data_IF_156258476913
#
_entry.id   IF_156258476913
#
_cell.length_a   1.000
_cell.length_b   1.000
_cell.length_c   1.000
_cell.angle_alpha   90.00
_cell.angle_beta   90.00
_cell.angle_gamma   90.00
#
_symmetry.space_group_name_H-M   'P 1'
#
loop_
_entity.id
_entity.type
_entity.pdbx_description
1 polymer ?
#
# COMPACT_ATOMS: atom_id res chain seq x y z
N UNK A 1 -15.74 -15.86 -9.22
CA UNK A 1 -14.88 -14.80 -8.63
C UNK A 1 -13.47 -14.73 -9.85
N UNK A 2 -13.33 -13.65 -10.88
CA UNK A 2 -11.93 -14.09 -11.04
C UNK A 2 -10.75 -13.96 -9.96
N UNK A 3 -11.03 -14.02 -9.03
CA UNK A 3 -9.92 -13.83 -7.77
C UNK A 3 -10.67 -14.18 -6.61
N UNK A 4 -10.07 -15.26 -6.22
CA UNK A 4 -10.07 -16.00 -4.50
C UNK A 4 -10.07 -14.89 -3.53
N UNK A 5 -10.88 -15.17 -2.61
CA UNK A 5 -10.16 -14.58 -0.98
C UNK A 5 -8.90 -14.57 -0.89
N UNK A 6 -7.99 -15.80 -0.94
CA UNK A 6 -6.91 -16.25 -0.54
C UNK A 6 -5.91 -15.62 -1.68
N UNK A 7 -6.29 -15.51 -3.00
CA UNK A 7 -5.73 -14.89 -3.84
C UNK A 7 -5.56 -13.39 -3.69
N UNK A 8 -6.49 -12.68 -3.94
CA UNK A 8 -6.98 -11.11 -3.35
C UNK A 8 -5.56 -11.46 -1.79
N UNK A 9 -5.54 -12.07 -0.23
CA UNK A 9 -4.44 -11.06 0.01
C UNK A 9 -3.43 -11.83 -0.01
N UNK A 10 -3.03 -13.11 -0.82
CA UNK A 10 -1.97 -12.71 -1.40
C UNK A 10 -0.90 -12.38 -2.00
N UNK A 11 -1.98 -11.22 -2.88
CA UNK A 11 -1.67 -10.09 -4.28
C UNK A 11 -1.22 -9.13 -2.89
N UNK A 12 -2.26 -8.48 -2.08
CA UNK A 12 -1.89 -7.35 -0.63
C UNK A 12 -0.71 -7.72 -0.16
N UNK A 13 -0.64 -8.81 0.16
CA UNK A 13 0.86 -9.48 1.33
C UNK A 13 2.12 -9.12 -0.01
N UNK A 14 2.07 -9.62 -1.09
CA UNK A 14 3.15 -9.47 -2.54
C UNK A 14 3.26 -7.76 -2.72
N UNK A 15 2.14 -7.08 -2.45
CA UNK A 15 2.54 -5.59 -2.95
C UNK A 15 3.27 -5.18 -1.27
N UNK A 16 2.93 -5.46 -0.47
CA UNK A 16 3.83 -5.26 0.82
C UNK A 16 5.37 -5.68 0.69
N UNK A 17 5.42 -6.61 0.23
CA UNK A 17 6.79 -7.45 0.28
C UNK A 17 7.90 -6.85 -0.74
N UNK A 18 7.43 -6.71 -2.26
CA UNK A 18 7.93 -5.48 -2.80
C UNK A 18 8.13 -4.49 -2.37
N UNK A 19 7.53 -3.63 -1.87
CA UNK A 19 7.35 -2.52 -0.90
C UNK A 19 8.40 -2.46 0.34
N UNK A 20 8.66 -3.48 0.86
CA UNK A 20 9.54 -3.33 1.93
C UNK A 20 11.07 -3.77 1.01
N UNK A 21 10.74 -4.58 -0.10
CA UNK A 21 11.75 -5.32 -0.85
C UNK A 21 12.95 -3.42 -1.45
N UNK A 22 11.85 -2.57 -1.61
CA UNK A 22 12.08 -1.31 -2.69
C UNK A 22 12.83 -0.14 -1.17
N UNK A 23 11.90 -0.07 -0.26
CA UNK A 23 12.64 0.13 1.24
C UNK A 23 13.85 -0.06 1.36
N UNK A 24 14.21 -1.35 1.70
CA UNK A 24 15.71 -1.54 1.88
C UNK A 24 16.57 -1.21 1.13
N UNK A 25 15.89 -0.55 0.26
CA UNK A 25 17.36 0.32 -1.34
C UNK A 25 17.09 1.58 -0.58
N UNK A 26 16.58 2.12 0.33
CA UNK A 26 16.49 4.08 0.30
C UNK A 26 17.69 4.19 1.35
N UNK A 27 18.66 5.11 0.99
CA UNK A 27 19.81 5.74 2.18
C UNK A 27 18.71 6.72 2.40
N UNK A 28 19.29 6.71 4.16
CA UNK A 28 18.41 8.00 4.87
C UNK A 28 19.01 9.41 4.24
N UNK A 29 19.94 9.41 3.03
CA UNK A 29 19.70 10.71 2.28
C UNK A 29 18.59 10.96 1.17
N UNK A 30 17.96 10.13 0.93
CA UNK A 30 16.77 10.08 -0.14
C UNK A 30 15.29 10.57 0.99
N UNK A 31 15.62 10.17 1.84
CA UNK A 31 14.26 10.47 2.82
C UNK A 31 13.26 11.77 2.38
N UNK A 32 14.05 12.58 2.22
CA UNK A 32 13.15 14.39 1.81
C UNK A 32 13.33 14.16 0.55
N UNK A 33 13.78 13.74 -0.16
CA UNK A 33 13.71 13.50 -2.10
C UNK A 33 11.98 13.33 -2.55
N UNK A 34 12.04 14.53 -3.49
CA UNK A 34 10.61 14.81 -3.75
C UNK A 34 10.98 15.54 -5.03
N UNK A 35 9.78 14.89 -6.06
CA UNK A 35 10.02 15.08 -7.25
C UNK A 35 9.75 16.98 -7.96
N UNK A 36 8.94 17.09 -7.41
CA UNK A 36 8.52 18.76 -7.22
C UNK A 36 8.01 19.12 -5.36
N UNK A 37 7.81 20.10 -5.33
CA UNK A 37 7.44 20.95 -3.88
C UNK A 37 5.99 20.54 -3.33
N UNK A 38 4.95 19.91 -4.09
CA UNK A 38 3.73 19.96 -3.89
C UNK A 38 3.32 17.90 -4.06
N UNK A 39 4.45 17.06 -3.76
CA UNK A 39 4.58 15.95 -4.28
C UNK A 39 5.13 15.55 -2.60
N UNK A 40 4.32 14.36 -2.18
CA UNK A 40 4.93 13.37 -1.04
C UNK A 40 6.14 13.48 -1.09
N UNK A 41 7.52 13.83 -0.42
CA UNK A 41 8.58 12.80 0.03
C UNK A 41 8.79 11.57 0.21
N UNK A 42 10.01 10.97 -0.26
CA UNK A 42 10.29 9.31 0.16
C UNK A 42 9.73 9.22 1.20
N UNK A 43 9.90 9.69 2.00
CA UNK A 43 9.59 9.26 3.90
C UNK A 43 7.94 9.54 4.21
N UNK A 44 7.62 10.68 3.66
CA UNK A 44 6.25 10.80 3.40
C UNK A 44 4.86 9.76 2.87
N UNK A 45 5.81 9.26 1.59
CA UNK A 45 4.91 8.78 0.67
C UNK A 45 5.02 6.94 1.65
N UNK A 46 6.17 6.86 2.30
CA UNK A 46 5.82 5.81 3.17
C UNK A 46 5.02 5.65 4.14
N UNK A 47 5.16 7.03 4.95
CA UNK A 47 3.98 7.27 6.13
C UNK A 47 2.44 7.09 5.87
N UNK A 48 2.44 7.48 4.27
CA UNK A 48 0.95 7.34 3.52
C UNK A 48 0.29 5.95 3.48
N UNK A 49 1.50 4.84 2.83
CA UNK A 49 1.26 3.53 2.57
C UNK A 49 1.28 2.99 3.55
N UNK A 50 1.86 3.37 5.16
CA UNK A 50 1.58 2.32 6.01
C UNK A 50 0.42 3.05 6.84
N UNK A 51 -0.50 3.87 6.28
CA UNK A 51 -1.72 3.30 6.78
C UNK A 51 -2.96 3.21 5.57
N UNK A 52 -2.60 3.95 4.34
CA UNK A 52 -3.52 3.64 3.06
C UNK A 52 -4.55 2.57 2.98
N UNK A 53 -3.87 1.02 3.00
CA UNK A 53 -4.29 0.04 2.69
C UNK A 53 -5.67 -0.50 3.72
N UNK A 54 -5.43 -0.81 4.85
CA UNK A 54 -5.89 -0.91 5.71
C UNK A 54 -6.57 -0.62 6.26
N UNK A 55 -6.88 0.86 6.09
CA UNK A 55 -7.83 1.68 6.27
C UNK A 55 -8.96 1.95 5.11
N UNK A 56 -8.41 1.99 3.79
CA UNK A 56 -9.06 1.64 2.59
C UNK A 56 -10.27 0.43 2.63
N UNK A 57 -9.64 -0.69 3.15
CA UNK A 57 -10.10 -2.24 3.45
C UNK A 57 -11.01 -1.73 4.75
N UNK A 58 -11.27 -1.39 5.98
CA UNK A 58 -12.23 -1.70 6.30
C UNK A 58 -13.27 -0.39 6.33
N UNK A 59 -12.59 0.95 5.53
CA UNK A 59 -13.95 1.59 4.68
C UNK A 59 -14.71 0.66 3.56
N UNK A 60 -14.49 -0.05 3.13
CA UNK A 60 -14.82 -1.23 1.80
C UNK A 60 -15.64 -2.18 2.60
N UNK A 61 -15.09 -2.56 3.86
CA UNK A 61 -16.02 -2.94 5.01
C UNK A 61 -17.20 -2.82 5.80
N UNK A 62 -17.40 -1.41 5.92
CA UNK A 62 -18.25 -0.87 6.93
C UNK A 62 -19.39 -1.13 6.48
N UNK A 63 -20.28 -1.46 7.29
CA UNK A 63 -21.66 -1.90 7.40
C UNK A 63 -22.91 -0.82 7.35
N UNK A 64 -22.01 0.36 7.68
CA UNK A 64 -23.08 1.89 7.18
C UNK A 64 -22.46 2.46 6.21
N UNK A 65 -21.25 1.91 5.52
CA UNK A 65 -20.75 2.66 4.00
C UNK A 65 -20.44 3.90 4.63
N UNK A 66 -19.95 4.65 5.62
CA UNK A 66 -19.35 5.80 6.46
C UNK A 66 -17.70 5.23 6.21
N UNK A 67 -16.86 6.34 5.99
CA UNK A 67 -15.70 6.42 5.98
C UNK A 67 -15.17 6.97 7.53
N UNK A 68 -14.47 6.23 8.30
CA UNK A 68 -14.42 6.42 9.73
C UNK A 68 -13.43 7.70 9.54
N UNK A 69 -13.34 8.90 9.22
CA UNK A 69 -12.60 10.38 9.40
C UNK A 69 -11.56 10.68 10.62
N UNK A 70 -12.85 9.87 11.78
CA UNK A 70 -11.65 10.40 12.99
C UNK A 70 -10.54 9.20 13.07
N UNK A 71 -10.61 8.71 12.77
CA UNK A 71 -10.07 6.96 12.76
C UNK A 71 -8.33 7.33 11.67
N UNK A 72 -8.95 7.96 10.77
CA UNK A 72 -8.35 8.19 9.12
C UNK A 72 -6.80 9.30 9.95
N UNK A 73 -7.71 10.19 10.54
CA UNK A 73 -7.21 11.42 11.32
C UNK A 73 -6.32 11.17 12.17
N UNK A 74 -6.58 9.82 13.20
CA UNK A 74 -5.63 9.36 13.97
C UNK A 74 -4.40 8.53 13.39
N UNK A 75 -4.44 7.77 12.33
CA UNK A 75 -3.82 7.20 12.00
C UNK A 75 -2.38 8.01 11.24
N UNK A 76 -3.27 8.72 10.37
CA UNK A 76 -2.45 9.93 9.87
C UNK A 76 -1.56 10.44 10.91
N UNK A 77 -1.49 10.94 11.96
CA UNK A 77 -1.56 11.67 13.29
C UNK A 77 0.11 10.81 13.41
N UNK A 78 -0.58 9.24 13.85
CA UNK A 78 0.57 8.53 14.37
C UNK A 78 1.02 8.31 13.43
N UNK A 79 1.12 8.11 11.66
CA UNK A 79 2.07 7.81 10.90
C UNK A 79 2.91 8.56 10.98
N UNK A 80 2.91 10.23 11.05
CA UNK A 80 3.41 11.18 10.97
C UNK A 80 4.80 11.85 12.43
N UNK A 81 4.48 10.41 13.21
CA UNK A 81 5.33 10.90 14.45
C UNK A 81 6.33 9.71 14.55
N UNK A 82 5.84 8.55 13.40
CA UNK A 82 7.12 7.34 13.06
C UNK A 82 8.10 7.82 11.94
N UNK A 83 9.38 7.25 13.13
CA UNK A 83 10.54 7.57 11.93
C UNK A 83 10.45 6.35 10.79
N UNK A 84 11.92 6.50 9.87
CA UNK A 84 11.99 5.63 8.88
C UNK A 84 11.65 4.07 9.22
N UNK A 85 12.25 3.43 9.51
CA UNK A 85 12.38 2.01 10.40
C UNK A 85 10.86 2.21 11.08
N UNK A 86 10.68 2.82 12.03
CA UNK A 86 9.24 2.48 12.27
C UNK A 86 7.83 2.32 11.51
N UNK A 87 8.21 3.26 10.31
CA UNK A 87 7.20 3.44 9.57
C UNK A 87 7.55 1.94 8.17
N UNK A 88 8.94 1.49 8.32
CA UNK A 88 9.09 0.28 7.29
C UNK A 88 8.08 -0.76 8.23
N UNK A 89 8.49 -1.09 9.77
CA UNK A 89 7.82 -2.01 10.68
C UNK A 89 6.45 -1.99 10.88
N UNK A 90 5.82 -0.53 10.45
CA UNK A 90 4.51 -0.38 10.18
C UNK A 90 3.99 -0.96 8.83
N UNK A 91 4.56 -1.21 7.97
CA UNK A 91 4.08 -1.82 6.45
C UNK A 91 4.09 -3.33 6.83
N UNK A 92 5.37 -3.53 7.58
CA UNK A 92 5.49 -4.84 7.02
C UNK A 92 4.39 -5.74 8.03
N UNK A 93 3.63 -4.73 9.08
CA UNK A 93 2.27 -5.45 9.54
C UNK A 93 1.33 -5.58 9.30
N UNK A 94 1.36 -4.71 8.18
CA UNK A 94 0.04 -5.26 6.95
C UNK A 94 -0.01 -6.66 6.66
N UNK A 95 0.95 -7.40 6.29
CA UNK A 95 0.73 -8.80 5.80
C UNK A 95 -0.18 -9.59 7.05
N UNK A 96 -0.17 -9.27 8.10
CA UNK A 96 -0.62 -10.23 9.21
C UNK A 96 -2.28 -8.98 9.07
N UNK A 97 -2.08 -7.98 8.97
CA UNK A 97 -3.23 -7.28 8.92
C UNK A 97 -4.65 -7.48 7.87
N UNK A 98 -3.95 -7.50 6.73
CA UNK A 98 -4.76 -8.15 5.60
C UNK A 98 -5.68 -9.36 5.78
N UNK A 99 -4.91 -10.09 6.12
CA UNK A 99 -5.48 -11.48 6.61
C UNK A 99 -6.12 -11.44 7.42
N UNK A 100 -6.33 -10.69 8.61
CA UNK A 100 -7.05 -10.24 9.77
C UNK A 100 -8.25 -9.43 9.30
N UNK A 101 -8.45 -8.48 8.47
CA UNK A 101 -9.30 -7.67 8.26
C UNK A 101 -10.61 -8.15 7.16
N UNK A 102 -9.69 -9.30 6.35
CA UNK A 102 -10.43 -10.66 5.36
C UNK A 102 -10.61 -11.75 5.99
N UNK A 103 -9.99 -12.21 6.94
CA UNK A 103 -10.66 -13.55 7.29
C UNK A 103 -12.21 -14.05 7.58
N UNK A 104 -12.87 -13.31 7.92
CA UNK A 104 -14.51 -13.49 8.16
C UNK A 104 -15.18 -12.64 6.63
N UNK A 105 -14.78 -12.44 5.65
CA UNK A 105 -15.34 -11.53 4.30
C UNK A 105 -15.56 -12.85 3.44
N UNK A 106 -16.62 -12.54 3.16
CA UNK A 106 -17.66 -13.47 1.93
C UNK A 106 -17.68 -13.26 0.61
N UNK A 107 -17.95 -14.35 -0.25
CA UNK A 107 -18.14 -13.80 -1.67
C UNK A 107 -18.75 -12.75 -1.50
N UNK A 108 -20.45 -13.03 -0.87
CA UNK A 108 -21.28 -12.44 -1.06
C UNK A 108 -21.11 -11.01 -0.75
N UNK A 109 -20.26 -10.62 0.48
CA UNK A 109 -19.70 -9.33 0.94
C UNK A 109 -18.76 -8.85 0.22
N UNK A 110 -17.86 -9.66 -0.59
CA UNK A 110 -17.02 -8.89 -1.69
C UNK A 110 -18.02 -8.57 -2.81
N UNK A 111 -18.92 -9.09 -3.41
CA UNK A 111 -20.10 -8.65 -4.32
C UNK A 111 -21.31 -7.50 -3.91
N UNK A 112 -21.26 -7.22 -2.50
CA UNK A 112 -22.59 -6.35 -2.18
C UNK A 112 -21.96 -4.79 -2.63
N UNK A 113 -23.15 -4.24 -2.42
CA UNK A 113 -22.34 -2.61 -3.25
C UNK A 113 -22.06 -1.87 -1.97
N UNK A 114 -20.98 -1.08 -2.60
CA UNK A 114 -20.64 0.21 -2.10
C UNK A 114 -20.78 1.70 -2.48
N UNK A 115 -20.80 2.57 -1.85
CA UNK A 115 -20.56 4.11 -1.82
C UNK A 115 -19.35 4.77 -2.37
N UNK A 116 -18.60 4.99 -3.46
CA UNK A 116 -17.30 5.39 -3.51
C UNK A 116 -17.24 6.87 -2.88
N UNK A 117 -16.28 7.29 -2.65
CA UNK A 117 -16.33 8.56 -2.15
C UNK A 117 -16.32 9.60 -3.12
N UNK A 118 -16.69 9.71 -4.24
CA UNK A 118 -17.21 10.71 -5.29
C UNK A 118 -18.78 10.47 -5.17
N UNK A 119 -19.60 9.56 -4.51
CA UNK A 119 -21.02 8.89 -4.95
C UNK A 119 -21.48 7.96 -5.65
N UNK A 120 -20.26 7.25 -6.41
CA UNK A 120 -20.37 6.34 -7.22
C UNK A 120 -21.09 5.06 -6.44
N UNK A 121 -21.16 4.08 -7.30
CA UNK A 121 -21.56 2.66 -6.76
C UNK A 121 -20.28 1.61 -7.47
N UNK A 122 -20.06 0.75 -6.40
CA UNK A 122 -19.08 -0.24 -6.69
C UNK A 122 -19.76 -1.46 -6.32
N UNK A 123 -18.74 -2.84 -6.20
CA UNK A 123 -18.61 -3.73 -5.16
C UNK A 123 -17.61 -3.54 -4.53
N UNK A 124 -17.59 -3.86 -3.17
CA UNK A 124 -16.83 -3.88 -2.09
C UNK A 124 -15.38 -4.64 -2.59
N UNK A 125 -15.48 -6.02 -3.42
CA UNK A 125 -13.95 -6.43 -4.02
C UNK A 125 -13.10 -5.90 -5.00
N UNK A 126 -14.41 -4.78 -5.72
CA UNK A 126 -13.88 -4.04 -7.02
C UNK A 126 -12.98 -2.68 -6.41
N UNK A 127 -14.08 -2.29 -5.50
CA UNK A 127 -13.14 -0.72 -4.54
C UNK A 127 -11.64 -1.52 -3.92
N UNK A 128 -11.51 -3.37 -3.30
CA UNK A 128 -10.44 -3.06 -2.70
C UNK A 128 -9.75 -3.40 -3.76
N UNK A 129 -9.62 -3.85 -4.88
CA UNK A 129 -8.59 -4.41 -6.16
C UNK A 129 -8.50 -2.74 -6.55
N UNK A 130 -9.23 -1.91 -6.87
CA UNK A 130 -8.84 -0.44 -7.75
C UNK A 130 -8.20 0.22 -6.52
N UNK A 131 -8.84 0.65 -5.67
CA UNK A 131 -8.12 1.45 -4.92
C UNK A 131 -7.00 0.96 -3.71
N UNK A 132 -6.98 -0.28 -3.57
CA UNK A 132 -6.05 -0.69 -2.44
C UNK A 132 -4.91 -1.21 -3.32
N UNK A 133 -5.12 -2.48 -3.91
CA UNK A 133 -4.38 -3.32 -4.66
C UNK A 133 -3.52 -2.77 -5.41
N UNK A 134 -4.12 -1.69 -6.86
CA UNK A 134 -3.76 -0.86 -7.69
C UNK A 134 -3.12 0.42 -7.52
N UNK A 135 -3.64 0.68 -6.15
CA UNK A 135 -2.94 1.41 -5.26
C UNK A 135 -1.63 1.46 -4.81
N UNK A 136 -1.56 0.58 -4.27
CA UNK A 136 -0.05 0.02 -3.40
C UNK A 136 0.69 -0.14 -5.13
N UNK A 137 0.55 -1.01 -6.24
CA UNK A 137 0.99 -1.00 -7.22
C UNK A 137 1.92 0.39 -7.78
N UNK A 138 0.78 1.16 -7.68
CA UNK A 138 1.44 2.77 -8.47
C UNK A 138 2.33 3.13 -7.28
N UNK A 139 1.93 3.38 -6.18
CA UNK A 139 2.80 4.32 -5.10
C UNK A 139 4.36 3.20 -5.15
N UNK A 140 3.96 1.95 -5.39
CA UNK A 140 5.49 1.08 -5.29
C UNK A 140 6.08 1.74 -6.54
N UNK A 141 5.39 2.22 -7.94
CA UNK A 141 6.18 2.35 -9.20
C UNK A 141 6.55 4.06 -8.51
N UNK A 142 6.04 4.92 -7.86
CA UNK A 142 6.68 6.08 -7.41
C UNK A 142 7.47 5.83 -6.71
N UNK A 143 7.77 5.14 -5.88
CA UNK A 143 9.05 4.70 -4.86
C UNK A 143 10.39 5.08 -5.88
N UNK A 144 10.04 3.53 -6.88
CA UNK A 144 10.65 3.35 -7.83
C UNK A 144 11.31 4.25 -8.45
N UNK A 145 10.54 4.98 -8.55
CA UNK A 145 11.52 6.16 -9.70
C UNK A 145 12.19 6.94 -9.02
N UNK A 146 11.51 7.28 -7.20
CA UNK A 146 12.20 7.94 -6.65
C UNK A 146 13.35 7.64 -6.09
N UNK A 147 13.76 6.25 -5.76
CA UNK A 147 14.80 5.84 -6.09
C UNK A 147 15.80 6.04 -7.00
N UNK A 148 15.33 5.82 -8.48
CA UNK A 148 16.11 5.60 -9.62
C UNK A 148 16.79 7.31 -9.95
N UNK A 149 15.89 8.58 -9.39
CA UNK A 149 16.35 9.86 -9.42
C UNK A 149 17.24 9.92 -8.54
N UNK A 150 17.34 9.31 -7.15
CA UNK A 150 18.20 9.72 -6.22
C UNK A 150 19.68 8.85 -6.81
N UNK A 151 19.85 8.35 -7.79
CA UNK A 151 20.81 7.50 -8.08
C UNK A 151 21.02 6.12 -7.91
N UNK A 152 19.97 5.10 -7.24
CA UNK A 152 20.07 3.69 -7.80
C UNK A 152 19.48 3.02 -8.95
N UNK A 153 20.58 3.03 -9.81
CA UNK A 153 20.31 3.40 -11.09
C UNK A 153 20.64 1.05 -11.61
N UNK A 154 20.84 0.57 -10.46
CA UNK A 154 21.10 -0.90 -10.80
C UNK A 154 19.50 -1.28 -10.61
N UNK A 155 18.82 -0.43 -10.17
CA UNK A 155 17.74 -0.87 -9.63
C UNK A 155 16.34 -1.22 -11.52
N UNK A 156 16.02 -2.56 -10.80
CA UNK A 156 15.55 -2.88 -12.66
C UNK A 156 14.03 -3.30 -12.18
N UNK A 157 13.45 -4.56 -13.24
CA UNK A 157 12.43 -4.40 -13.51
C UNK A 157 12.20 -5.65 -12.26
N UNK A 158 13.16 -6.69 -12.14
CA UNK A 158 13.30 -7.69 -10.94
C UNK A 158 13.03 -6.81 -9.54
N UNK A 159 13.38 -5.93 -9.36
CA UNK A 159 13.08 -5.09 -7.97
C UNK A 159 11.57 -5.07 -7.93
N UNK A 160 11.51 -4.26 -9.52
CA UNK A 160 10.06 -3.28 -9.19
C UNK A 160 8.96 -4.90 -9.47
N UNK A 161 9.24 -5.39 -10.06
CA UNK A 161 8.15 -6.34 -9.83
C UNK A 161 8.33 -7.69 -9.00
N UNK A 162 9.13 -7.93 -8.59
CA UNK A 162 9.35 -9.71 -8.03
C UNK A 162 9.79 -9.14 -6.46
N UNK A 163 10.38 -7.93 -6.45
CA UNK A 163 10.64 -7.73 -4.85
C UNK A 163 12.04 -8.28 -4.53
N UNK A 164 12.95 -8.49 -5.54
CA UNK A 164 14.02 -9.17 -5.78
C UNK A 164 15.23 -8.36 -6.27
N UNK A 165 16.38 -8.54 -5.48
CA UNK A 165 17.61 -8.61 -7.14
C UNK A 165 18.45 -9.16 -7.66
N UNK A 166 18.79 -9.14 -9.02
CA UNK A 166 19.10 -9.75 -9.73
C UNK A 166 19.95 -10.16 -9.34
N UNK A 167 20.42 -11.46 -9.52
CA UNK A 167 21.34 -12.38 -9.26
C UNK A 167 22.61 -11.71 -9.98
N UNK A 168 24.36 -11.49 -9.39
CA UNK A 168 25.09 -11.35 -10.01
C UNK A 168 25.62 -12.21 -11.32
N UNK A 169 25.46 -11.63 -12.24
CA UNK A 169 26.15 -12.47 -13.68
C UNK A 169 27.43 -13.23 -12.94
N UNK A 170 27.27 -14.78 -12.71
CA UNK A 170 28.81 -15.22 -12.29
C UNK A 170 29.51 -15.28 -13.86
#
# INVERSE_FOLDING_TARGET
>A
MALTKSELIASLQNEVRILLHLGSKIDRSMLDYRPTPKQRSTLELLKYLSTMGPMMIRYALAKDGAFDRDGWTKAAQAAEARDFDQTLEAIAAHVDEYATLLANVTDADFRSEMTTFDGGKTTRGAFIINLVLCGCAAYRTQLFLYLKACGREELGTSNLWRGADVPAAV
#
